data_IF_364822338831
#
_entry.id   IF_364822338831
#
_cell.length_a   1.000
_cell.length_b   1.000
_cell.length_c   1.000
_cell.angle_alpha   90.00
_cell.angle_beta   90.00
_cell.angle_gamma   90.00
#
_symmetry.space_group_name_H-M   'P 1'
#
loop_
_entity.id
_entity.type
_entity.pdbx_description
1 polymer ?
#
# COMPACT_ATOMS: atom_id res chain seq x y z
N UNK A 1 47.95 16.95 -24.91
CA UNK A 1 45.90 16.65 -25.26
C UNK A 1 45.80 15.63 -24.25
N UNK A 2 46.00 14.50 -24.35
CA UNK A 2 45.21 13.42 -23.67
C UNK A 2 44.84 13.54 -21.99
N UNK A 3 45.58 14.29 -21.55
CA UNK A 3 45.11 14.80 -20.12
C UNK A 3 44.37 15.66 -20.09
N UNK A 4 44.18 16.74 -20.81
CA UNK A 4 42.94 17.86 -21.39
C UNK A 4 42.07 16.92 -21.55
N UNK A 5 42.21 16.20 -22.44
CA UNK A 5 40.97 14.93 -22.74
C UNK A 5 40.06 14.18 -21.49
N UNK A 6 40.84 13.49 -20.91
CA UNK A 6 40.59 13.04 -19.55
C UNK A 6 39.98 14.23 -18.57
N UNK A 7 40.67 15.20 -18.62
CA UNK A 7 39.54 16.49 -17.75
C UNK A 7 38.24 16.71 -18.18
N UNK A 8 38.60 16.57 -19.78
CA UNK A 8 36.96 17.20 -20.41
C UNK A 8 35.96 15.92 -20.33
N UNK A 9 36.29 15.02 -20.12
CA UNK A 9 35.90 13.98 -19.84
C UNK A 9 34.88 13.25 -18.53
N UNK A 10 35.68 13.83 -17.38
CA UNK A 10 35.60 13.70 -16.64
C UNK A 10 34.54 15.06 -16.07
N UNK A 11 34.59 16.05 -16.49
CA UNK A 11 34.03 17.06 -15.71
C UNK A 11 32.53 16.93 -16.78
N UNK A 12 32.31 16.53 -18.27
CA UNK A 12 31.19 15.84 -18.54
C UNK A 12 30.58 14.82 -18.18
N UNK A 13 30.87 13.70 -17.50
CA UNK A 13 30.03 12.86 -16.49
C UNK A 13 29.74 13.50 -14.99
N UNK A 14 30.77 14.23 -14.81
CA UNK A 14 30.02 15.19 -13.45
C UNK A 14 28.64 15.85 -13.89
N UNK A 15 28.81 16.71 -15.03
CA UNK A 15 28.01 17.80 -14.93
C UNK A 15 26.66 16.43 -15.54
N UNK A 16 26.47 15.43 -16.20
CA UNK A 16 25.60 14.40 -16.24
C UNK A 16 24.88 13.76 -15.21
N UNK A 17 26.04 13.22 -13.96
CA UNK A 17 25.57 13.01 -12.64
C UNK A 17 24.64 13.70 -12.10
N UNK A 18 24.95 15.41 -12.29
CA UNK A 18 24.41 16.29 -11.52
C UNK A 18 23.40 16.83 -11.99
N UNK A 19 23.04 16.38 -13.23
CA UNK A 19 21.80 16.47 -13.72
C UNK A 19 20.95 15.60 -13.53
N UNK A 20 21.20 14.26 -13.56
CA UNK A 20 20.64 13.45 -13.61
C UNK A 20 20.07 13.03 -11.94
N UNK A 21 20.89 13.06 -10.63
CA UNK A 21 20.59 13.61 -9.77
C UNK A 21 19.61 14.37 -9.04
N UNK A 22 19.76 15.97 -9.89
CA UNK A 22 18.85 16.85 -9.73
C UNK A 22 17.46 16.19 -10.21
N UNK A 23 17.27 15.90 -11.05
CA UNK A 23 15.93 15.07 -12.04
C UNK A 23 15.50 14.47 -11.11
N UNK A 24 16.04 13.21 -10.39
CA UNK A 24 15.80 12.44 -9.94
C UNK A 24 15.08 12.97 -8.06
N UNK A 25 15.67 13.72 -7.52
CA UNK A 25 15.59 14.50 -6.77
C UNK A 25 14.06 15.26 -6.96
N UNK A 26 14.47 15.97 -7.50
CA UNK A 26 12.55 17.09 -8.11
C UNK A 26 11.66 15.70 -8.06
N UNK A 27 11.98 15.02 -9.15
CA UNK A 27 10.88 13.66 -9.50
C UNK A 27 10.37 12.90 -8.30
N UNK A 28 11.19 12.82 -7.44
CA UNK A 28 10.84 11.95 -6.22
C UNK A 28 9.86 12.34 -5.36
N UNK A 29 8.52 11.88 -5.48
CA UNK A 29 7.04 12.16 -5.01
C UNK A 29 7.59 11.92 -2.46
N UNK A 30 6.91 12.93 -2.07
CA UNK A 30 7.02 12.90 -0.99
C UNK A 30 6.53 11.54 -0.18
N UNK A 31 7.98 10.68 0.27
CA UNK A 31 7.39 8.90 0.83
C UNK A 31 7.02 9.31 1.83
N UNK A 32 6.47 10.18 2.67
CA UNK A 32 5.77 10.27 3.70
C UNK A 32 4.72 11.24 4.09
N UNK A 33 3.90 11.09 2.36
CA UNK A 33 2.68 11.76 2.22
C UNK A 33 1.37 11.41 3.03
N UNK A 34 0.97 10.04 3.11
CA UNK A 34 0.40 9.29 3.92
C UNK A 34 0.41 9.36 5.00
N UNK A 35 2.02 8.89 5.40
CA UNK A 35 1.84 9.40 6.85
C UNK A 35 1.99 11.08 7.53
N UNK A 36 2.34 12.01 6.68
CA UNK A 36 1.56 13.59 6.76
C UNK A 36 -0.02 13.46 7.27
N UNK A 37 -0.52 12.85 6.20
CA UNK A 37 -1.94 13.30 6.28
C UNK A 37 -3.03 12.56 7.82
N UNK A 38 -2.07 10.76 8.11
CA UNK A 38 -2.64 10.50 9.07
C UNK A 38 -2.61 11.22 10.51
N UNK A 39 -1.16 11.60 10.66
CA UNK A 39 -0.54 11.53 11.74
C UNK A 39 -0.63 13.26 12.16
N UNK A 40 -0.85 13.81 11.13
CA UNK A 40 -1.11 15.41 11.42
C UNK A 40 -2.66 15.96 11.20
N UNK A 41 -3.40 15.07 10.15
CA UNK A 41 -4.57 16.06 10.34
C UNK A 41 -5.84 14.82 10.33
N UNK A 42 -5.61 13.54 9.85
CA UNK A 42 -6.71 12.54 10.63
C UNK A 42 -7.12 12.36 12.05
N UNK A 43 -5.56 11.86 12.40
CA UNK A 43 -6.00 11.85 14.32
C UNK A 43 -6.10 12.92 15.03
N UNK A 44 -5.18 14.27 14.73
CA UNK A 44 -5.57 15.41 15.21
C UNK A 44 -7.22 15.93 15.24
N UNK A 45 -7.57 16.05 13.80
CA UNK A 45 -9.28 16.62 13.85
C UNK A 45 -9.71 15.40 14.57
N UNK A 46 -9.73 14.09 14.37
CA UNK A 46 -10.77 13.38 15.22
C UNK A 46 -10.77 13.29 16.56
N UNK A 47 -9.10 13.53 17.26
CA UNK A 47 -8.85 13.77 18.64
C UNK A 47 -9.94 14.97 19.28
N UNK A 48 -9.58 16.44 18.61
CA UNK A 48 -9.91 17.39 18.72
C UNK A 48 -11.28 18.18 18.13
N UNK A 49 -12.28 17.42 17.55
CA UNK A 49 -13.31 17.71 16.54
C UNK A 49 -14.15 17.18 16.16
N UNK A 50 -13.92 15.62 16.34
CA UNK A 50 -14.47 14.50 15.98
C UNK A 50 -14.76 14.42 14.84
N UNK A 51 -13.71 14.89 14.08
CA UNK A 51 -13.66 14.94 12.71
C UNK A 51 -12.87 14.40 11.72
N UNK A 52 -12.99 13.00 11.00
CA UNK A 52 -11.90 12.07 10.63
C UNK A 52 -11.53 12.82 9.19
N UNK A 53 -11.67 13.89 8.89
CA UNK A 53 -11.64 14.46 7.72
C UNK A 53 -9.74 14.52 7.48
N UNK A 54 -9.05 14.66 6.44
CA UNK A 54 -9.54 14.25 5.21
C UNK A 54 -9.83 12.85 5.09
N UNK A 55 -9.49 11.78 6.40
CA UNK A 55 -10.07 10.22 6.39
C UNK A 55 -11.15 10.09 6.18
N UNK A 56 -11.99 8.87 5.95
CA UNK A 56 -13.12 8.71 5.64
C UNK A 56 -13.47 8.27 7.43
N UNK A 57 -12.64 7.22 8.08
CA UNK A 57 -12.91 6.99 9.35
C UNK A 57 -11.36 7.02 10.19
N UNK A 58 -11.28 7.56 11.56
CA UNK A 58 -10.49 7.61 12.52
C UNK A 58 -10.74 6.34 13.73
N UNK A 59 -10.98 5.11 13.80
CA UNK A 59 -10.78 4.36 14.70
C UNK A 59 -9.24 4.39 15.82
N UNK A 60 -9.43 5.78 16.72
CA UNK A 60 -8.55 5.10 17.36
C UNK A 60 -8.17 4.04 18.65
N UNK A 61 -9.29 3.79 19.24
CA UNK A 61 -9.28 2.20 19.70
C UNK A 61 -8.71 1.52 19.24
N UNK A 62 -8.91 1.38 17.40
CA UNK A 62 -8.45 0.20 16.34
C UNK A 62 -6.81 0.45 16.36
N UNK A 63 -6.50 1.51 16.61
CA UNK A 63 -5.06 2.41 15.69
C UNK A 63 -5.29 2.01 14.00
N UNK A 64 -6.17 2.32 14.04
CA UNK A 64 -6.10 2.49 12.28
C UNK A 64 -7.27 3.53 11.74
N UNK A 65 -6.87 3.89 10.50
CA UNK A 65 -8.13 5.01 9.71
C UNK A 65 -7.81 4.56 7.83
N UNK A 66 -9.20 4.65 7.25
CA UNK A 66 -9.22 4.36 6.30
C UNK A 66 -9.59 5.34 5.53
N UNK A 67 -8.98 5.62 4.35
CA UNK A 67 -8.32 7.10 3.86
C UNK A 67 -9.01 6.33 1.87
N UNK A 68 -9.75 7.48 1.37
CA UNK A 68 -9.86 6.87 0.33
C UNK A 68 -8.52 7.47 -0.85
N UNK A 69 -8.22 6.39 -1.32
CA UNK A 69 -7.24 6.57 -2.29
C UNK A 69 -7.66 7.45 -3.76
N UNK A 70 -6.85 8.44 -4.21
CA UNK A 70 -6.81 8.93 -5.23
C UNK A 70 -7.18 7.94 -6.81
N UNK A 71 -6.35 6.69 -6.61
CA UNK A 71 -6.73 5.95 -7.71
C UNK A 71 -7.62 5.00 -7.61
N UNK A 72 -8.69 5.02 -8.54
CA UNK A 72 -9.78 3.87 -8.66
C UNK A 72 -11.16 4.27 -7.93
N UNK A 73 -12.10 4.00 -8.47
CA UNK A 73 -13.35 4.66 -8.25
C UNK A 73 -14.07 4.21 -6.51
N UNK A 74 -13.39 3.12 -6.20
CA UNK A 74 -14.21 2.59 -5.00
C UNK A 74 -12.77 1.75 -4.20
N UNK A 75 -11.53 2.37 -4.30
CA UNK A 75 -10.29 2.03 -3.77
C UNK A 75 -10.14 3.12 -2.43
N UNK A 76 -9.78 2.37 -1.25
CA UNK A 76 -9.26 2.60 -0.43
C UNK A 76 -8.19 2.41 0.66
N UNK A 77 -7.33 2.73 1.84
CA UNK A 77 -6.54 2.83 2.19
C UNK A 77 -6.70 2.31 3.78
N UNK A 78 -6.44 1.48 4.28
CA UNK A 78 -6.37 0.79 5.88
C UNK A 78 -4.46 1.39 6.13
N UNK A 79 -4.54 2.09 6.94
CA UNK A 79 -3.58 2.78 7.75
C UNK A 79 -3.59 2.75 9.02
N UNK A 80 -2.14 2.56 10.02
CA UNK A 80 -1.64 2.44 11.83
C UNK A 80 -2.29 4.13 11.59
N UNK A 81 -2.95 4.42 12.44
CA UNK A 81 -2.20 5.42 13.40
C UNK A 81 -1.67 6.34 14.03
N UNK A 82 -0.52 5.38 14.07
CA UNK A 82 1.00 5.30 14.57
C UNK A 82 2.01 4.71 13.35
N UNK A 83 2.96 5.12 13.55
CA UNK A 83 4.70 4.71 13.08
C UNK A 83 4.42 3.36 12.53
N UNK A 84 4.15 3.05 11.06
CA UNK A 84 4.80 1.84 10.77
C UNK A 84 4.91 1.79 9.45
N UNK A 85 6.51 1.10 8.85
CA UNK A 85 6.96 1.58 7.67
C UNK A 85 5.62 0.78 6.42
N UNK A 86 5.31 -0.24 6.36
CA UNK A 86 4.59 -1.11 5.82
C UNK A 86 5.69 -3.04 5.97
N UNK A 87 5.79 -3.77 5.37
CA UNK A 87 5.74 -5.37 5.40
C UNK A 87 7.23 -5.37 6.14
N UNK A 88 8.20 -4.84 5.98
CA UNK A 88 9.96 -4.46 6.55
C UNK A 88 9.43 -4.42 8.35
N UNK A 89 8.32 -3.92 8.79
CA UNK A 89 8.49 -3.13 10.13
C UNK A 89 8.31 -4.82 10.80
N UNK A 90 9.27 -4.88 12.03
CA UNK A 90 9.60 -5.82 12.90
C UNK A 90 8.12 -5.72 14.06
N UNK A 91 7.52 -4.45 14.18
CA UNK A 91 5.64 -4.70 14.87
C UNK A 91 5.20 -5.85 14.14
N UNK A 92 5.15 -5.79 12.85
CA UNK A 92 3.89 -6.86 12.26
C UNK A 92 4.61 -8.35 13.01
N UNK A 93 5.55 -8.00 13.89
CA UNK A 93 6.10 -9.97 14.22
C UNK A 93 5.28 -9.83 15.22
N UNK A 94 5.15 -9.06 16.15
CA UNK A 94 4.39 -8.70 17.79
C UNK A 94 3.44 -9.13 17.46
N UNK A 95 2.89 -9.91 18.58
CA UNK A 95 1.96 -10.77 18.98
C UNK A 95 0.70 -9.59 19.44
N UNK A 96 0.78 -8.48 19.78
CA UNK A 96 0.14 -7.50 20.11
C UNK A 96 -0.21 -6.25 19.34
N UNK A 97 0.48 -6.54 17.98
CA UNK A 97 -0.25 -5.54 16.82
C UNK A 97 -1.28 -5.90 16.05
N UNK A 98 -1.99 -4.88 16.12
CA UNK A 98 -3.26 -5.00 15.43
C UNK A 98 -3.45 -5.75 14.20
N UNK A 99 -4.22 -7.28 13.69
CA UNK A 99 -4.63 -7.62 12.75
C UNK A 99 -4.75 -6.88 11.70
N UNK A 100 -4.06 -5.79 11.03
CA UNK A 100 -4.62 -5.19 9.92
C UNK A 100 -5.19 -5.32 9.03
N UNK A 101 -5.04 -6.69 8.28
CA UNK A 101 -5.74 -7.25 7.64
C UNK A 101 -6.90 -7.64 7.58
N UNK A 102 -7.57 -7.99 8.83
CA UNK A 102 -8.52 -8.54 9.61
C UNK A 102 -9.34 -6.80 9.54
N UNK A 103 -8.53 -5.58 10.05
CA UNK A 103 -9.26 -4.67 10.17
C UNK A 103 -9.90 -4.30 8.84
N UNK A 104 -8.92 -4.26 7.77
CA UNK A 104 -9.56 -3.69 6.21
C UNK A 104 -10.60 -4.44 5.65
N UNK A 105 -10.65 -6.16 6.44
CA UNK A 105 -12.03 -6.52 5.52
C UNK A 105 -12.58 -6.23 6.49
N UNK A 106 -13.10 -5.90 7.72
CA UNK A 106 -13.80 -5.64 8.63
C UNK A 106 -14.43 -3.96 7.67
N UNK A 107 -13.46 -3.33 7.38
CA UNK A 107 -13.97 -2.14 6.44
C UNK A 107 -14.25 -2.28 5.16
N UNK A 108 -14.24 -3.05 4.76
CA UNK A 108 -14.45 -2.95 3.29
C UNK A 108 -15.78 -3.04 2.59
N UNK A 109 -16.85 -2.74 3.90
CA UNK A 109 -18.35 -2.31 3.79
C UNK A 109 -18.28 -0.71 2.88
N UNK A 110 -17.40 0.06 3.30
CA UNK A 110 -16.96 1.49 2.90
C UNK A 110 -16.98 1.47 1.68
N UNK A 111 -16.50 0.80 0.56
CA UNK A 111 -16.71 0.42 -0.95
C UNK A 111 -18.25 0.17 -0.94
N UNK A 112 -19.20 -0.47 -0.54
CA UNK A 112 -20.39 -0.45 -1.05
C UNK A 112 -21.63 0.90 -0.75
N UNK A 113 -20.98 1.53 0.25
CA UNK A 113 -21.46 2.85 0.91
C UNK A 113 -20.94 4.26 0.09
N UNK A 114 -19.52 3.94 -0.53
CA UNK A 114 -19.54 4.70 -1.77
C UNK A 114 -19.66 4.49 -3.29
N UNK A 115 -20.25 2.84 -3.60
CA UNK A 115 -20.87 2.21 -4.53
C UNK A 115 -22.27 2.76 -4.85
N UNK A 116 -22.98 3.17 -3.68
CA UNK A 116 -24.44 3.27 -3.75
C UNK A 116 -25.22 1.89 -3.53
N UNK A 117 -24.46 0.72 -3.93
CA UNK A 117 -24.72 -0.71 -4.35
C UNK A 117 -23.77 -1.01 -3.23
N UNK A 118 -24.23 -2.74 -2.94
CA UNK A 118 -23.75 -3.67 -2.20
C UNK A 118 -22.25 -4.15 -3.51
N UNK A 119 -21.27 -4.00 -2.96
CA UNK A 119 -20.31 -5.09 -3.28
C UNK A 119 -20.10 -6.36 -2.75
N UNK A 120 -20.27 -6.99 -3.64
CA UNK A 120 -19.96 -8.88 -3.27
C UNK A 120 -18.65 -8.63 -2.13
N UNK A 121 -18.48 -9.79 -1.53
CA UNK A 121 -17.82 -9.98 -0.82
C UNK A 121 -16.35 -10.60 -1.62
N UNK A 122 -17.02 -11.42 -2.79
CA UNK A 122 -16.23 -12.27 -3.54
C UNK A 122 -15.35 -11.31 -4.78
N UNK A 123 -15.67 -9.93 -4.77
CA UNK A 123 -15.07 -9.21 -5.86
C UNK A 123 -13.75 -8.36 -5.07
N UNK A 124 -14.40 -7.96 -3.38
CA UNK A 124 -13.23 -7.68 -2.86
C UNK A 124 -12.24 -8.62 -2.71
N UNK A 125 -10.98 -7.63 -2.90
CA UNK A 125 -9.42 -7.75 -2.33
C UNK A 125 -8.85 -7.14 -1.61
N UNK A 126 -7.37 -7.36 -0.65
CA UNK A 126 -6.94 -6.76 0.21
C UNK A 126 -5.81 -7.10 -0.09
N UNK A 127 -4.37 -5.75 -0.07
CA UNK A 127 -3.36 -6.30 -0.85
C UNK A 127 -2.33 -5.25 -0.10
N UNK A 128 -1.22 -5.83 -0.12
CA UNK A 128 0.10 -4.55 0.56
C UNK A 128 0.95 -4.86 -0.12
N UNK A 129 1.80 -3.78 -0.77
CA UNK A 129 2.73 -3.87 -1.16
C UNK A 129 3.96 -3.93 -0.66
N UNK A 130 4.64 -4.50 -0.94
CA UNK A 130 6.92 -4.36 -0.74
C UNK A 130 7.66 -3.39 -0.85
N UNK A 131 8.37 -3.17 0.13
CA UNK A 131 9.23 -1.51 -0.05
C UNK A 131 9.39 -1.52 -1.37
N UNK A 132 9.84 -2.52 -2.59
CA UNK A 132 10.33 -2.15 -3.77
C UNK A 132 8.79 -1.53 -4.69
N UNK A 133 7.77 -2.67 -3.99
CA UNK A 133 6.56 -2.28 -4.68
C UNK A 133 5.50 -1.18 -4.55
N UNK A 134 6.29 -0.03 -3.38
CA UNK A 134 5.28 0.97 -3.15
C UNK A 134 6.26 2.51 -2.86
N UNK A 135 5.85 3.49 -2.88
CA UNK A 135 6.26 5.01 -3.41
C UNK A 135 5.92 5.46 -1.74
N UNK A 136 5.01 5.03 -0.81
CA UNK A 136 4.61 5.51 0.69
C UNK A 136 5.32 4.79 1.60
N UNK A 137 5.87 5.65 2.84
CA UNK A 137 6.30 4.66 3.86
C UNK A 137 5.55 4.92 4.82
N UNK A 138 4.37 4.67 5.20
CA UNK A 138 3.36 4.31 5.94
C UNK A 138 2.22 3.01 5.78
N UNK A 139 2.62 2.27 6.69
CA UNK A 139 1.97 0.82 6.19
C UNK A 139 0.38 1.48 5.23
N UNK A 140 0.39 0.69 4.01
CA UNK A 140 -1.02 0.72 3.89
C UNK A 140 -1.48 -0.44 3.24
N UNK A 141 -2.77 -0.68 3.70
CA UNK A 141 -3.76 -2.50 2.72
C UNK A 141 -4.72 -1.44 1.79
N UNK A 142 -4.15 -1.71 0.13
CA UNK A 142 -5.44 -1.66 -0.67
C UNK A 142 -6.79 -2.49 -0.19
N UNK A 143 -7.91 -1.33 -0.38
CA UNK A 143 -9.12 -2.41 -0.25
C UNK A 143 -9.93 -1.57 -1.42
N UNK A 144 -9.80 -2.69 -2.80
CA UNK A 144 -9.83 -2.66 -3.82
C UNK A 144 -11.02 -3.73 -4.25
N UNK A 145 -11.11 -3.53 -5.51
CA UNK A 145 -12.21 -4.75 -6.53
C UNK A 145 -10.59 -5.96 -6.89
N UNK A 146 -10.97 -6.99 -6.46
CA UNK A 146 -9.84 -8.14 -7.24
C UNK A 146 -10.46 -8.32 -8.52
N UNK A 147 -9.46 -8.35 -9.58
CA UNK A 147 -9.66 -8.58 -11.47
C UNK A 147 -10.32 -10.16 -11.43
N UNK A 148 -11.00 -9.95 -12.04
CA UNK A 148 -11.62 -10.85 -12.73
C UNK A 148 -10.74 -11.94 -13.24
N UNK A 149 -9.62 -11.93 -13.60
CA UNK A 149 -8.82 -13.64 -14.05
C UNK A 149 -8.40 -13.81 -12.62
N UNK A 150 -7.65 -13.13 -11.84
CA UNK A 150 -7.01 -13.57 -10.49
C UNK A 150 -8.68 -14.52 -10.37
N UNK A 151 -10.00 -13.84 -9.64
CA UNK A 151 -10.71 -14.59 -9.15
C UNK A 151 -10.80 -15.99 -9.93
N UNK A 152 -11.19 -15.80 -11.24
CA UNK A 152 -11.49 -16.83 -11.77
C UNK A 152 -10.45 -18.30 -11.57
N UNK A 153 -9.01 -17.93 -11.45
CA UNK A 153 -8.13 -18.63 -11.56
C UNK A 153 -7.78 -19.08 -10.14
N UNK A 154 -7.86 -18.54 -9.14
CA UNK A 154 -8.54 -18.90 -7.30
C UNK A 154 -9.34 -19.58 -7.57
N UNK A 155 -10.96 -19.02 -7.85
CA UNK A 155 -11.77 -20.52 -8.17
C UNK A 155 -11.10 -21.64 -8.33
N UNK A 156 -10.46 -21.70 -9.53
CA UNK A 156 -10.30 -23.16 -10.66
C UNK A 156 -9.22 -23.96 -9.53
N UNK A 157 -8.31 -22.96 -8.77
CA UNK A 157 -7.09 -23.68 -7.94
C UNK A 157 -7.53 -23.56 -6.24
N UNK A 158 -8.70 -23.56 -5.99
CA UNK A 158 -9.81 -23.36 -5.02
C UNK A 158 -9.44 -25.19 -4.07
N UNK A 159 -9.27 -26.40 -4.64
CA UNK A 159 -8.96 -27.42 -4.14
C UNK A 159 -7.75 -27.46 -3.44
N UNK A 160 -7.25 -27.12 -4.00
CA UNK A 160 -5.55 -27.58 -4.30
C UNK A 160 -5.34 -26.14 -2.84
N UNK A 161 -5.89 -25.65 -2.38
CA UNK A 161 -5.61 -24.60 -1.29
C UNK A 161 -5.86 -25.25 0.44
N UNK A 162 -4.78 -24.56 0.99
CA UNK A 162 -5.01 -25.29 2.57
C UNK A 162 -4.34 -24.78 3.09
N UNK A 163 -4.11 -25.08 4.95
CA UNK A 163 -3.30 -23.83 5.63
C UNK A 163 -1.83 -24.11 5.15
N UNK A 164 -1.38 -24.85 4.87
CA UNK A 164 -0.08 -24.17 4.66
C UNK A 164 0.48 -23.82 3.36
N UNK A 165 1.72 -22.88 3.83
CA UNK A 165 2.30 -22.36 2.69
C UNK A 165 2.75 -23.33 1.83
N UNK A 166 2.18 -23.46 1.00
CA UNK A 166 2.73 -23.83 -0.82
C UNK A 166 2.20 -23.03 -2.02
N UNK A 167 3.18 -23.32 -3.22
CA UNK A 167 3.29 -22.20 -4.31
C UNK A 167 1.32 -22.79 -4.91
N UNK A 168 1.16 -21.43 -5.93
CA UNK A 168 -0.04 -21.38 -6.30
C UNK A 168 0.78 -22.21 -8.11
N UNK A 169 -0.41 -23.07 -8.17
CA UNK A 169 0.39 -23.87 -9.80
C UNK A 169 0.39 -23.31 -10.56
N UNK A 170 -0.57 -21.96 -11.28
CA UNK A 170 -0.27 -21.30 -12.00
C UNK A 170 0.33 -19.93 -11.61
N UNK A 171 0.20 -19.91 -10.67
CA UNK A 171 1.11 -18.44 -10.38
C UNK A 171 0.06 -17.32 -10.40
N UNK A 172 -0.04 -16.15 -9.97
CA UNK A 172 -0.97 -14.98 -10.29
C UNK A 172 -0.19 -13.96 -11.31
N UNK A 173 -0.65 -13.71 -12.76
CA UNK A 173 -0.20 -12.78 -13.53
C UNK A 173 1.38 -13.22 -13.94
N UNK A 174 1.44 -14.41 -14.06
CA UNK A 174 2.86 -15.23 -14.31
C UNK A 174 4.30 -14.86 -12.95
N UNK A 175 3.61 -14.81 -11.81
CA UNK A 175 4.73 -14.27 -10.76
C UNK A 175 4.50 -15.22 -9.64
N UNK A 176 5.86 -16.31 -9.36
CA UNK A 176 5.52 -17.07 -8.01
C UNK A 176 4.61 -16.34 -6.93
N UNK A 177 3.83 -16.90 -6.98
CA UNK A 177 2.81 -16.69 -5.84
C UNK A 177 2.68 -17.62 -4.78
N UNK A 178 2.46 -17.82 -3.50
CA UNK A 178 2.59 -18.65 -2.52
C UNK A 178 1.17 -18.62 -2.08
N UNK A 179 0.11 -19.57 -1.55
CA UNK A 179 -1.28 -19.90 -1.05
C UNK A 179 -1.22 -19.98 0.36
N UNK A 180 -2.06 -19.78 1.14
CA UNK A 180 -2.88 -20.30 2.50
C UNK A 180 -4.20 -19.92 2.21
N UNK A 181 -4.82 -20.64 3.26
CA UNK A 181 -6.59 -20.57 3.25
C UNK A 181 -6.67 -21.43 4.25
#
# INVERSE_FOLDING_TARGET
>A
MRRVRYFLLALLVAILAALAGGYYWLHSGNPDALRKIVLQQCVPHQQQQQNPSPCAEVNLKGGYVLFKDRNGPLQYLLMPTYRINGTESPLLLEPLTPNFFWQAWQGREIMSQRHGAPVPDNAVSLAINSRSGRTQNHFHIHISCLRPDVRAQLDKDAAAISSRWLPLPAGLRATNTWRAG
#
